data_IF_947162225843
#
_entry.id   IF_947162225843
#
_cell.length_a   1.000
_cell.length_b   1.000
_cell.length_c   1.000
_cell.angle_alpha   90.00
_cell.angle_beta   90.00
_cell.angle_gamma   90.00
#
_symmetry.space_group_name_H-M   'P 1'
#
loop_
_entity.id
_entity.type
_entity.pdbx_description
1 polymer ?
#
# COMPACT_ATOMS: atom_id res chain seq x y z
N UNK A 1 19.11 -0.75 -19.71
CA UNK A 1 18.10 -1.52 -19.36
C UNK A 1 17.25 -0.25 -18.57
N UNK A 2 15.89 -0.94 -18.37
CA UNK A 2 14.87 -0.02 -17.68
C UNK A 2 15.29 0.61 -16.36
N UNK A 3 15.79 -0.29 -15.26
CA UNK A 3 16.62 -0.40 -14.46
C UNK A 3 17.76 0.56 -14.40
N UNK A 4 18.15 1.23 -15.17
CA UNK A 4 19.05 2.32 -14.99
C UNK A 4 18.89 3.85 -15.47
N UNK A 5 17.52 3.53 -15.93
CA UNK A 5 16.78 5.24 -15.78
C UNK A 5 15.65 5.26 -15.15
N UNK A 6 15.68 6.89 -14.90
CA UNK A 6 14.40 7.26 -13.62
C UNK A 6 12.83 6.42 -14.27
N UNK A 7 11.92 6.54 -13.10
CA UNK A 7 10.87 6.20 -13.67
C UNK A 7 10.10 7.15 -14.58
N UNK A 8 9.45 6.21 -15.31
CA UNK A 8 8.91 7.28 -16.46
C UNK A 8 7.26 7.26 -15.89
N UNK A 9 7.01 8.06 -14.62
CA UNK A 9 5.29 8.34 -14.22
C UNK A 9 4.21 8.18 -15.70
N UNK A 10 4.68 8.95 -16.96
CA UNK A 10 3.72 8.79 -17.95
C UNK A 10 3.56 7.75 -18.51
N UNK A 11 4.75 6.70 -18.73
CA UNK A 11 4.54 5.44 -19.25
C UNK A 11 3.81 4.31 -17.99
N UNK A 12 4.00 4.50 -16.86
CA UNK A 12 3.14 3.95 -15.70
C UNK A 12 1.83 4.43 -15.67
N UNK A 13 1.32 5.73 -16.19
CA UNK A 13 0.27 6.03 -16.22
C UNK A 13 -0.45 5.53 -17.54
N UNK A 14 0.23 5.74 -18.68
CA UNK A 14 -0.42 4.80 -19.61
C UNK A 14 -0.90 3.60 -20.10
N UNK A 15 0.83 2.68 -19.02
CA UNK A 15 0.27 1.35 -19.10
C UNK A 15 -0.50 0.71 -18.35
N UNK A 16 -0.98 1.24 -17.13
CA UNK A 16 -1.97 1.07 -16.16
C UNK A 16 -3.08 1.78 -16.11
N UNK A 17 -2.66 2.87 -16.15
CA UNK A 17 -3.87 3.59 -16.48
C UNK A 17 -4.16 4.28 -14.79
N UNK A 18 -2.89 3.82 -14.09
CA UNK A 18 -3.03 4.80 -12.25
C UNK A 18 -1.92 5.48 -12.80
N UNK A 19 -2.04 6.72 -11.66
CA UNK A 19 -1.32 7.35 -11.15
C UNK A 19 0.33 7.24 -10.34
N UNK A 20 1.22 7.47 -10.46
CA UNK A 20 2.33 6.79 -10.03
C UNK A 20 2.50 6.39 -8.37
N UNK A 21 1.67 7.43 -7.49
CA UNK A 21 1.42 7.19 -6.59
C UNK A 21 0.22 5.71 -5.70
N UNK A 22 -0.77 5.76 -7.16
CA UNK A 22 -1.57 4.70 -6.75
C UNK A 22 -0.95 3.77 -7.46
N UNK A 23 -0.65 3.73 -8.28
CA UNK A 23 0.41 2.22 -9.07
C UNK A 23 1.51 1.93 -7.37
N UNK A 24 2.36 2.36 -6.85
CA UNK A 24 2.70 2.03 -5.99
C UNK A 24 2.60 1.70 -5.05
N UNK A 25 1.14 2.22 -4.60
CA UNK A 25 0.41 1.40 -3.41
C UNK A 25 -0.37 -0.02 -3.87
N UNK A 26 -1.07 -0.17 -4.86
CA UNK A 26 -1.25 -1.50 -5.51
C UNK A 26 -0.22 -2.19 -5.45
N UNK A 27 0.88 -1.73 -5.65
CA UNK A 27 2.23 -2.44 -6.19
C UNK A 27 2.46 -3.07 -4.61
N UNK A 28 2.30 -2.12 -3.76
CA UNK A 28 2.84 -2.63 -2.09
C UNK A 28 1.99 -3.47 -1.58
N UNK A 29 0.65 -3.36 -2.01
CA UNK A 29 -0.22 -4.27 -1.49
C UNK A 29 -0.06 -5.66 -1.93
N UNK A 30 -0.26 -5.91 -3.37
CA UNK A 30 -0.10 -6.93 -4.25
C UNK A 30 1.35 -7.77 -3.95
N UNK A 31 2.23 -7.23 -3.36
CA UNK A 31 3.51 -8.14 -3.42
C UNK A 31 4.26 -7.66 -1.97
N UNK A 32 3.72 -7.12 -1.17
CA UNK A 32 3.82 -6.65 0.15
C UNK A 32 5.38 -5.95 0.38
N UNK A 33 5.83 -5.46 -0.76
CA UNK A 33 6.90 -4.51 -0.57
C UNK A 33 6.47 -3.54 -1.71
N UNK A 34 7.68 -2.48 -0.99
CA UNK A 34 7.29 -1.09 -1.78
C UNK A 34 8.06 -1.30 -3.02
N UNK A 35 7.30 -0.55 -4.04
CA UNK A 35 8.13 -0.54 -5.49
C UNK A 35 9.44 -0.06 -5.47
N UNK A 36 9.94 1.15 -4.16
CA UNK A 36 11.22 1.50 -4.46
C UNK A 36 11.95 0.74 -3.81
N UNK A 37 11.75 -0.02 -2.92
CA UNK A 37 12.42 -1.33 -2.16
C UNK A 37 12.62 -2.80 -3.57
N UNK A 38 11.65 -2.76 -4.21
CA UNK A 38 11.92 -3.60 -4.85
C UNK A 38 12.65 -3.15 -6.25
N UNK A 39 12.69 -2.00 -6.42
CA UNK A 39 13.69 -1.31 -7.89
C UNK A 39 14.71 -1.14 -7.42
N UNK A 40 15.21 -0.59 -6.22
CA UNK A 40 16.56 -0.29 -5.38
C UNK A 40 17.25 -2.13 -4.73
N UNK A 41 16.35 -3.24 -4.95
CA UNK A 41 17.09 -4.61 -4.90
C UNK A 41 17.21 -4.52 -6.21
N UNK A 42 16.59 -4.59 -6.88
CA UNK A 42 16.65 -5.20 -8.58
C UNK A 42 18.09 -4.49 -9.39
N UNK A 43 17.78 -3.32 -8.96
CA UNK A 43 19.14 -2.26 -8.93
C UNK A 43 20.61 -3.06 -8.56
N UNK A 44 20.55 -3.27 -7.29
CA UNK A 44 21.69 -3.60 -6.59
C UNK A 44 22.07 -5.31 -7.41
N UNK A 45 20.77 -6.06 -7.27
CA UNK A 45 21.35 -7.27 -8.21
C UNK A 45 21.45 -7.05 -9.69
N UNK A 46 21.34 -6.16 -10.47
CA UNK A 46 21.88 -6.25 -11.57
C UNK A 46 23.39 -5.69 -11.77
N UNK A 47 24.08 -4.56 -10.72
CA UNK A 47 25.18 -4.40 -10.34
C UNK A 47 25.51 -5.16 -9.88
N UNK A 48 25.46 -6.21 -9.38
CA UNK A 48 26.23 -7.17 -8.63
C UNK A 48 26.36 -8.27 -9.59
N UNK A 49 25.62 -8.77 -10.56
CA UNK A 49 26.22 -9.00 -12.07
C UNK A 49 27.10 -8.85 -13.30
N UNK A 50 26.84 -7.34 -12.89
CA UNK A 50 27.91 -6.53 -14.10
C UNK A 50 29.22 -6.32 -12.91
N UNK A 51 29.60 -6.29 -12.01
CA UNK A 51 30.21 -6.27 -11.00
C UNK A 51 31.56 -8.00 -11.13
N UNK A 52 30.43 -8.70 -11.16
CA UNK A 52 31.18 -9.89 -11.24
C UNK A 52 31.55 -10.60 -12.89
N UNK A 53 30.70 -9.76 -13.79
CA UNK A 53 30.84 -10.23 -15.47
C UNK A 53 32.06 -9.30 -16.17
N UNK A 54 32.26 -8.19 -15.32
CA UNK A 54 32.96 -6.93 -16.14
C UNK A 54 33.85 -6.23 -15.40
N UNK A 55 34.82 -5.96 -15.93
CA UNK A 55 36.21 -5.08 -15.39
C UNK A 55 35.39 -3.41 -15.07
N UNK A 56 34.19 -2.92 -15.04
CA UNK A 56 33.95 -1.58 -15.30
C UNK A 56 34.33 -1.01 -13.84
N UNK A 57 34.77 0.26 -13.90
CA UNK A 57 35.01 0.52 -12.68
C UNK A 57 33.78 1.06 -11.91
N UNK A 58 34.18 0.53 -10.32
CA UNK A 58 32.73 0.62 -9.36
C UNK A 58 32.19 1.93 -9.31
N UNK A 59 33.27 2.67 -9.75
CA UNK A 59 32.09 4.17 -9.41
C UNK A 59 31.37 4.27 -10.89
N UNK A 60 31.60 3.69 -12.48
CA UNK A 60 30.85 4.09 -13.02
C UNK A 60 29.44 3.41 -13.23
N UNK A 61 29.52 2.06 -12.43
CA UNK A 61 28.66 1.20 -12.08
C UNK A 61 27.87 1.98 -11.12
N UNK A 62 28.29 2.30 -10.37
CA UNK A 62 27.02 3.26 -9.30
C UNK A 62 26.44 4.14 -9.68
N UNK A 63 26.95 5.04 -10.26
CA UNK A 63 26.50 6.00 -11.62
C UNK A 63 25.35 5.33 -12.26
N UNK A 64 25.52 4.21 -13.36
CA UNK A 64 24.72 3.76 -14.32
C UNK A 64 23.26 3.12 -13.40
N UNK A 65 23.29 2.62 -12.27
CA UNK A 65 22.72 2.40 -11.23
C UNK A 65 21.97 3.36 -10.62
N UNK A 66 22.17 5.13 -10.97
CA UNK A 66 21.53 5.37 -9.90
C UNK A 66 21.91 6.15 -8.65
N UNK A 67 23.08 5.84 -8.70
CA UNK A 67 23.94 6.26 -7.28
C UNK A 67 24.92 7.67 -7.22
N UNK A 68 24.95 8.81 -6.68
CA UNK A 68 25.29 9.51 -7.00
C UNK A 68 26.58 9.98 -6.64
N UNK A 69 27.18 8.72 -5.74
CA UNK A 69 28.68 8.53 -5.29
C UNK A 69 28.97 7.10 -4.96
N UNK A 70 30.29 6.93 -4.75
CA UNK A 70 30.79 5.37 -5.01
C UNK A 70 30.08 5.01 -3.50
N UNK A 71 30.45 5.86 -2.16
CA UNK A 71 30.04 5.68 -0.92
C UNK A 71 28.78 4.84 -0.66
N UNK A 72 27.90 6.39 -1.24
CA UNK A 72 26.85 5.86 -0.99
C UNK A 72 26.39 4.65 -1.54
N UNK A 73 26.93 4.15 -3.13
CA UNK A 73 26.56 3.06 -3.55
C UNK A 73 27.50 1.66 -2.41
N UNK A 74 28.28 1.83 -2.99
CA UNK A 74 28.89 0.91 -1.52
C UNK A 74 28.43 0.43 -0.59
N UNK A 75 27.63 1.76 0.51
CA UNK A 75 26.86 1.12 1.86
C UNK A 75 25.69 0.36 1.77
N UNK A 76 24.92 1.04 0.59
CA UNK A 76 23.80 0.15 -0.27
C UNK A 76 23.86 -1.21 -0.52
N UNK A 77 25.12 -1.43 -1.18
CA UNK A 77 25.10 -2.34 -1.85
C UNK A 77 26.30 -3.58 -1.00
N UNK A 78 26.87 -3.07 -0.19
CA UNK A 78 27.32 -3.63 1.30
C UNK A 78 25.99 -4.28 2.52
N UNK A 79 25.33 -3.35 2.40
CA UNK A 79 24.00 -3.61 3.62
C UNK A 79 22.75 -4.69 2.94
N UNK A 80 22.49 -4.57 1.61
CA UNK A 80 21.74 -5.90 0.83
C UNK A 80 22.31 -6.79 0.70
N UNK A 81 23.96 -6.95 0.31
CA UNK A 81 24.31 -7.99 -0.38
C UNK A 81 25.25 -9.17 0.83
N UNK A 82 25.65 -8.06 1.93
CA UNK A 82 26.62 -8.38 2.84
C UNK A 82 27.62 -8.41 2.83
N UNK A 83 28.68 -7.61 1.81
CA UNK A 83 30.08 -7.64 1.22
C UNK A 83 29.98 -6.71 0.28
N UNK A 84 30.90 -5.91 0.11
CA UNK A 84 31.24 -4.84 -0.73
C UNK A 84 31.28 -5.05 -2.24
N UNK A 85 31.39 -4.22 -3.28
CA UNK A 85 31.52 -4.15 -4.60
C UNK A 85 32.32 -5.28 -4.71
N UNK A 86 33.90 -4.48 -4.07
CA UNK A 86 35.36 -4.94 -4.50
C UNK A 86 35.10 -6.42 -3.94
N UNK A 87 34.32 -7.07 -2.98
CA UNK A 87 34.66 -8.31 -2.41
C UNK A 87 33.75 -8.95 -3.32
N UNK A 88 32.21 -8.72 -3.70
CA UNK A 88 31.55 -9.46 -5.10
C UNK A 88 32.37 -9.77 -6.50
N UNK A 89 33.10 -8.93 -6.90
CA UNK A 89 34.15 -8.41 -7.83
C UNK A 89 34.96 -9.60 -7.59
N UNK A 90 35.54 -10.14 -6.33
CA UNK A 90 36.58 -11.19 -6.22
C UNK A 90 36.28 -12.37 -5.45
N UNK A 91 34.87 -12.38 -6.26
CA UNK A 91 33.85 -13.94 -6.26
C UNK A 91 33.08 -13.92 -4.97
N UNK A 92 33.00 -12.95 -3.84
CA UNK A 92 32.07 -12.87 -2.68
C UNK A 92 30.38 -13.15 -3.35
N UNK A 93 29.84 -14.09 -2.82
CA UNK A 93 28.23 -14.52 -2.62
C UNK A 93 27.74 -13.07 -2.93
N UNK A 94 27.00 -13.09 -3.94
CA UNK A 94 25.99 -11.22 -3.96
C UNK A 94 24.26 -12.07 -3.83
N UNK A 95 23.39 -11.34 -3.10
CA UNK A 95 22.01 -11.81 -3.20
C UNK A 95 21.42 -11.75 -4.68
N UNK A 96 20.57 -12.56 -5.12
CA UNK A 96 19.51 -11.86 -6.60
C UNK A 96 18.19 -12.22 -6.07
N UNK A 97 17.31 -10.87 -6.41
CA UNK A 97 16.05 -10.49 -6.22
C UNK A 97 15.78 -10.89 -7.85
N UNK A 98 14.78 -11.75 -7.84
CA UNK A 98 14.30 -11.98 -9.89
C UNK A 98 13.33 -10.87 -10.01
N UNK A 99 12.89 -11.23 -11.21
CA UNK A 99 11.86 -10.18 -11.69
C UNK A 99 10.68 -10.95 -11.34
N UNK A 100 9.77 -9.92 -10.16
CA UNK A 100 8.27 -9.99 -10.61
C UNK A 100 7.67 -10.58 -11.73
N UNK A 101 7.05 -12.03 -11.39
CA UNK A 101 6.01 -12.56 -12.62
C UNK A 101 5.22 -12.40 -12.00
N UNK A 102 4.54 -11.79 -12.60
CA UNK A 102 2.39 -11.32 -12.41
C UNK A 102 1.96 -13.19 -12.99
N UNK A 103 1.88 -14.32 -11.91
CA UNK A 103 1.51 -15.42 -12.16
C UNK A 103 -0.03 -15.54 -12.25
N UNK A 104 -1.17 -15.76 -12.61
CA UNK A 104 -2.64 -15.80 -12.49
C UNK A 104 -2.49 -16.86 -12.32
N UNK A 105 -2.92 -17.81 -10.82
CA UNK A 105 -2.74 -18.30 -10.50
C UNK A 105 -4.23 -18.63 -10.33
N UNK A 106 -5.01 -19.49 -10.84
CA UNK A 106 -6.27 -20.38 -11.00
C UNK A 106 -6.36 -21.39 -9.99
N UNK A 107 -6.48 -20.09 -8.81
CA UNK A 107 -7.12 -21.13 -7.75
C UNK A 107 -8.43 -21.22 -7.61
N UNK A 108 -9.27 -22.11 -7.62
CA UNK A 108 -10.49 -22.40 -7.85
C UNK A 108 -11.80 -21.46 -7.06
N UNK A 109 -12.64 -20.64 -7.56
CA UNK A 109 -13.10 -19.75 -7.31
C UNK A 109 -14.23 -19.64 -5.50
N UNK A 110 -12.90 -19.27 -4.79
CA UNK A 110 -13.72 -18.41 -3.51
C UNK A 110 -14.45 -17.02 -4.20
N UNK A 111 -15.85 -17.65 -3.65
CA UNK A 111 -16.90 -16.82 -3.68
C UNK A 111 -16.75 -15.86 -2.91
N UNK A 112 -15.88 -14.23 -3.30
CA UNK A 112 -16.41 -13.35 -2.08
C UNK A 112 -17.97 -12.84 -2.48
N UNK A 113 -18.51 -12.50 -1.07
CA UNK A 113 -19.89 -11.31 -1.90
C UNK A 113 -19.05 -10.29 -1.71
N UNK A 114 -19.57 -9.59 -2.96
CA UNK A 114 -19.62 -8.32 -3.25
C UNK A 114 -20.84 -7.34 -3.62
N UNK A 115 -20.81 -6.25 -3.06
CA UNK A 115 -22.06 -5.43 -3.64
C UNK A 115 -21.53 -3.90 -3.99
N UNK A 116 -22.00 -3.39 -5.21
CA UNK A 116 -21.69 -2.31 -5.73
C UNK A 116 -22.55 -1.07 -5.48
N UNK A 117 -22.33 -0.11 -4.32
CA UNK A 117 -22.58 0.68 -3.96
C UNK A 117 -22.53 2.32 -4.07
N UNK A 118 -23.18 3.39 -4.78
CA UNK A 118 -23.19 4.72 -4.55
C UNK A 118 -23.16 4.92 -2.91
N UNK A 119 -22.21 5.44 -2.53
CA UNK A 119 -22.07 6.42 -1.26
C UNK A 119 -21.96 7.84 -1.51
N UNK A 120 -23.50 8.42 -0.73
CA UNK A 120 -23.59 9.74 -0.39
C UNK A 120 -22.38 10.46 -0.07
N UNK A 121 -21.86 11.75 0.14
CA UNK A 121 -20.88 12.33 1.04
C UNK A 121 -21.10 12.28 2.29
N UNK A 122 -20.07 11.65 2.67
CA UNK A 122 -19.86 11.66 4.54
C UNK A 122 -18.86 12.49 5.37
N UNK A 123 -19.00 12.14 6.90
CA UNK A 123 -17.67 12.47 7.21
C UNK A 123 -16.79 11.44 8.15
N UNK A 124 -15.79 11.44 8.30
CA UNK A 124 -15.05 10.70 9.06
C UNK A 124 -14.34 11.34 10.05
N UNK A 125 -14.23 11.35 11.42
CA UNK A 125 -13.37 11.99 12.27
C UNK A 125 -12.77 11.08 12.83
N UNK A 126 -11.27 11.11 13.56
CA UNK A 126 -10.58 10.12 14.36
C UNK A 126 -8.72 10.87 14.28
N UNK A 127 -8.07 9.91 14.00
CA UNK A 127 -6.27 10.69 14.07
C UNK A 127 -5.75 10.28 12.57
N UNK A 128 -5.66 11.29 12.32
CA UNK A 128 -5.39 11.25 11.04
C UNK A 128 -3.22 11.21 11.07
N UNK A 129 -2.64 10.60 10.24
CA UNK A 129 -1.73 10.09 10.25
C UNK A 129 -1.42 10.62 8.76
N UNK A 130 -0.52 11.36 8.36
CA UNK A 130 0.03 11.58 7.03
C UNK A 130 1.74 10.92 6.20
N UNK A 131 1.44 10.43 5.58
CA UNK A 131 2.93 10.10 5.14
C UNK A 131 3.54 9.01 5.75
N UNK A 132 2.57 8.06 6.28
CA UNK A 132 3.02 6.54 7.08
C UNK A 132 3.28 5.65 6.22
N UNK A 133 4.31 4.51 6.43
CA UNK A 133 4.35 3.39 5.84
C UNK A 133 3.00 2.55 6.66
N UNK A 134 2.48 1.37 5.50
CA UNK A 134 1.15 1.02 5.67
C UNK A 134 1.37 -0.05 6.84
N UNK A 135 2.56 -0.72 6.93
CA UNK A 135 2.95 -1.40 8.40
C UNK A 135 2.67 -0.82 10.11
N UNK A 136 2.29 0.69 10.20
CA UNK A 136 2.64 0.97 11.14
C UNK A 136 0.46 1.53 11.22
N UNK A 137 -0.04 1.10 9.90
CA UNK A 137 -1.64 1.27 10.61
C UNK A 137 -2.26 0.80 11.81
N UNK A 138 -1.75 -0.61 12.21
CA UNK A 138 -2.33 -1.10 13.44
C UNK A 138 -1.78 0.13 14.71
N UNK A 139 -0.61 0.66 14.65
CA UNK A 139 0.17 1.84 15.75
C UNK A 139 -0.79 2.89 15.59
N UNK A 140 -1.63 3.77 14.86
CA UNK A 140 -2.26 4.65 14.52
C UNK A 140 -3.89 4.20 15.83
N UNK A 141 -4.09 3.19 15.41
CA UNK A 141 -5.46 2.39 15.57
C UNK A 141 -4.76 2.12 17.64
N UNK A 142 -3.54 2.03 17.84
CA UNK A 142 -3.28 1.86 19.58
C UNK A 142 -3.22 3.14 20.01
N UNK A 143 -2.53 3.98 19.57
CA UNK A 143 -2.57 5.75 19.72
C UNK A 143 -4.09 6.07 19.84
N UNK A 144 -5.04 5.75 18.83
CA UNK A 144 -5.97 6.78 18.99
C UNK A 144 -7.03 6.08 20.12
N UNK A 145 -7.00 4.12 20.19
CA UNK A 145 -7.63 4.26 21.64
C UNK A 145 -6.46 4.46 23.07
N UNK A 146 -5.99 5.14 23.07
CA UNK A 146 -5.12 4.93 23.85
C UNK A 146 -5.66 6.44 24.39
N UNK A 147 -6.04 7.48 23.72
CA UNK A 147 -6.41 8.47 23.81
C UNK A 147 -7.97 8.84 24.29
N UNK A 148 -8.47 8.06 23.74
CA UNK A 148 -10.07 8.54 23.69
C UNK A 148 -11.21 6.80 23.79
N UNK A 149 -11.85 6.60 24.62
CA UNK A 149 -12.59 5.03 24.70
C UNK A 149 -13.27 5.31 24.01
N UNK A 150 -14.14 3.79 23.58
CA UNK A 150 -14.80 3.89 22.46
C UNK A 150 -16.33 3.96 23.03
N UNK A 151 -16.56 4.81 24.54
CA UNK A 151 -18.22 5.15 24.38
C UNK A 151 -17.80 6.50 24.24
N UNK A 152 -16.97 7.28 24.61
CA UNK A 152 -16.85 8.47 24.17
C UNK A 152 -17.26 8.48 22.49
N UNK A 153 -16.12 7.89 21.62
CA UNK A 153 -16.14 7.82 20.36
C UNK A 153 -17.41 7.68 19.60
N UNK A 154 -18.38 6.64 20.18
CA UNK A 154 -19.84 5.91 19.88
C UNK A 154 -20.47 7.19 20.15
N UNK A 155 -20.38 8.61 20.79
CA UNK A 155 -21.10 9.55 20.98
C UNK A 155 -21.42 10.66 19.49
N UNK A 156 -20.15 10.51 18.83
CA UNK A 156 -20.21 11.53 17.74
C UNK A 156 -20.26 10.70 16.33
N UNK A 157 -21.10 9.70 16.41
CA UNK A 157 -21.52 9.25 14.64
C UNK A 157 -22.19 7.87 15.15
N UNK A 158 -22.03 7.31 14.23
CA UNK A 158 -23.06 5.71 14.17
C UNK A 158 -22.42 4.59 14.84
N UNK A 159 -21.54 5.00 15.15
CA UNK A 159 -20.58 3.68 16.07
C UNK A 159 -19.72 3.14 15.46
N UNK A 160 -19.60 3.05 13.79
CA UNK A 160 -18.94 2.21 12.77
C UNK A 160 -17.39 2.97 13.18
N UNK A 161 -16.71 1.77 13.35
CA UNK A 161 -15.21 2.20 13.22
C UNK A 161 -14.48 1.98 12.11
N UNK A 162 -14.04 3.36 11.50
CA UNK A 162 -13.40 2.51 9.75
C UNK A 162 -11.71 3.51 9.88
N UNK A 163 -10.71 2.38 8.97
CA UNK A 163 -9.78 2.75 8.85
C UNK A 163 -9.59 3.20 7.39
N UNK A 164 -9.48 4.41 7.00
CA UNK A 164 -9.07 5.18 6.05
C UNK A 164 -8.29 5.43 5.14
N UNK A 165 -8.12 4.87 3.85
CA UNK A 165 -6.51 5.76 3.32
C UNK A 165 -7.12 6.81 1.94
N UNK A 166 -6.37 8.09 2.30
CA UNK A 166 -6.41 8.91 1.85
C UNK A 166 -5.68 9.89 0.89
N UNK A 167 -5.28 10.80 -0.25
CA UNK A 167 -5.09 11.39 -0.80
C UNK A 167 -3.32 11.06 -0.85
N UNK A 168 -3.22 9.98 -1.54
CA UNK A 168 -2.00 9.00 -1.94
C UNK A 168 -0.96 9.57 -2.52
N UNK A 169 -0.18 10.35 -2.13
CA UNK A 169 0.85 11.63 -2.89
C UNK A 169 2.18 10.78 -3.10
N UNK A 170 2.92 10.09 -2.08
CA UNK A 170 4.04 9.03 -2.53
C UNK A 170 3.81 8.08 -2.37
N UNK A 171 4.28 7.46 -3.46
CA UNK A 171 4.45 6.08 -3.68
C UNK A 171 4.96 5.60 -2.56
N UNK A 172 5.73 5.67 -1.93
CA UNK A 172 5.95 4.58 -0.32
C UNK A 172 5.09 5.13 0.70
N UNK A 173 4.59 5.84 0.99
CA UNK A 173 3.59 6.37 2.14
C UNK A 173 2.05 6.30 1.53
N UNK A 174 1.07 6.30 3.10
CA UNK A 174 0.12 6.95 2.90
C UNK A 174 -0.31 7.91 3.75
N UNK A 175 -1.56 8.54 3.70
CA UNK A 175 -2.05 8.94 4.70
C UNK A 175 -3.20 8.07 5.10
N UNK A 176 -3.34 7.62 6.26
CA UNK A 176 -4.22 6.58 7.60
C UNK A 176 -5.26 7.76 8.22
N UNK A 177 -6.09 7.74 8.10
CA UNK A 177 -7.09 8.14 9.16
C UNK A 177 -7.89 6.86 10.25
N UNK A 178 -7.30 6.39 11.59
CA UNK A 178 -7.82 5.11 12.27
C UNK A 178 -9.05 6.43 13.32
N UNK A 179 -10.61 5.50 12.81
CA UNK A 179 -11.49 7.07 13.28
C UNK A 179 -12.91 6.15 13.19
N UNK A 180 -14.25 7.08 12.96
CA UNK A 180 -15.44 6.87 13.32
C UNK A 180 -16.06 7.39 12.27
N UNK A 181 -17.11 7.03 11.77
CA UNK A 181 -17.69 7.71 10.68
C UNK A 181 -19.13 8.52 11.23
N UNK A 182 -18.87 10.04 11.25
CA UNK A 182 -19.70 11.15 11.84
C UNK A 182 -21.10 11.65 11.80
N UNK A 183 -21.88 12.29 12.55
CA UNK A 183 -23.19 13.03 12.18
C UNK A 183 -23.26 14.50 12.99
N UNK A 184 -22.14 14.84 14.04
CA UNK A 184 -21.69 15.93 14.86
C UNK A 184 -20.42 15.76 14.78
N UNK A 185 -20.09 16.90 13.94
CA UNK A 185 -18.77 17.44 13.79
C UNK A 185 -18.07 18.03 14.85
N UNK A 186 -19.54 18.97 15.22
CA UNK A 186 -19.17 19.91 16.90
C UNK A 186 -18.80 19.37 17.78
N UNK A 187 -18.63 18.12 17.73
CA UNK A 187 -18.29 17.09 19.12
C UNK A 187 -16.89 16.63 19.27
N UNK A 188 -16.98 15.86 17.41
CA UNK A 188 -15.70 15.82 17.01
C UNK A 188 -14.35 17.06 17.11
N UNK A 189 -15.08 17.92 16.87
CA UNK A 189 -14.08 19.12 17.21
C UNK A 189 -13.67 19.33 18.39
N UNK A 190 -14.46 19.33 19.52
CA UNK A 190 -14.47 19.60 20.67
C UNK A 190 -13.48 18.33 21.78
N UNK A 191 -13.41 17.14 20.80
CA UNK A 191 -12.33 15.92 21.05
C UNK A 191 -11.53 16.53 20.11
N UNK A 192 -11.18 17.11 20.00
CA UNK A 192 -9.67 17.70 18.86
C UNK A 192 -9.30 16.62 17.76
N UNK A 193 -10.47 15.78 17.47
CA UNK A 193 -10.14 14.82 15.99
C UNK A 193 -10.07 15.64 14.61
N UNK A 194 -9.07 14.93 13.84
CA UNK A 194 -8.89 15.62 12.53
C UNK A 194 -10.46 15.17 11.81
N UNK A 195 -11.12 15.83 10.91
CA UNK A 195 -12.16 15.61 10.68
C UNK A 195 -11.68 15.51 9.02
N UNK A 196 -12.15 14.89 8.10
CA UNK A 196 -12.52 14.56 7.37
C UNK A 196 -13.79 14.50 6.07
N UNK A 197 -13.99 15.11 4.79
CA UNK A 197 -15.55 15.39 4.56
C UNK A 197 -14.96 14.37 3.13
N UNK A 198 -15.81 13.44 2.98
CA UNK A 198 -15.90 12.26 1.72
C UNK A 198 -16.52 12.30 1.04
N UNK A 199 -16.33 12.27 -0.51
CA UNK A 199 -17.00 12.86 -1.61
C UNK A 199 -18.05 11.85 -1.82
N UNK A 200 -19.52 11.97 -2.35
CA UNK A 200 -19.57 10.99 -3.27
C UNK A 200 -19.00 10.05 -4.20
N UNK A 201 -19.10 8.89 -4.13
CA UNK A 201 -18.53 7.69 -4.51
C UNK A 201 -18.97 6.35 -5.25
N UNK A 202 -18.70 5.85 -6.04
CA UNK A 202 -19.52 4.26 -6.26
C UNK A 202 -18.17 3.31 -6.03
N UNK A 203 -18.42 2.51 -4.81
CA UNK A 203 -18.11 1.23 -4.50
C UNK A 203 -18.10 0.22 -4.29
N UNK A 204 -17.09 -0.63 -4.95
CA UNK A 204 -17.05 -2.11 -4.07
C UNK A 204 -16.84 -2.40 -2.84
N UNK A 205 -17.76 -3.19 -2.27
CA UNK A 205 -18.03 -3.41 -0.95
C UNK A 205 -17.85 -5.01 -0.97
N UNK A 206 -16.12 -5.33 -0.19
CA UNK A 206 -16.40 -6.52 -0.24
C UNK A 206 -16.72 -7.05 0.91
N UNK A 207 -17.48 -8.36 1.20
CA UNK A 207 -17.65 -8.48 3.17
C UNK A 207 -16.34 -9.48 2.97
N UNK A 208 -15.42 -9.52 3.79
CA UNK A 208 -14.19 -10.27 4.14
C UNK A 208 -14.21 -10.67 5.73
N UNK A 209 -13.69 -12.18 5.56
CA UNK A 209 -14.17 -13.02 6.78
C UNK A 209 -13.03 -13.19 7.30
N UNK A 210 -12.28 -13.45 8.87
CA UNK A 210 -11.07 -13.94 8.71
C UNK A 210 -10.01 -12.86 9.73
N UNK A 211 -9.27 -13.54 10.45
CA UNK A 211 -8.32 -12.69 11.10
C UNK A 211 -7.86 -11.57 10.26
N UNK A 212 -7.60 -10.50 11.18
CA UNK A 212 -7.22 -8.70 10.64
C UNK A 212 -5.12 -9.34 10.72
N UNK A 213 -4.51 -8.83 9.63
CA UNK A 213 -4.77 -8.07 8.41
C UNK A 213 -5.02 -9.13 7.60
N UNK A 214 -5.08 -10.06 7.47
CA UNK A 214 -4.79 -11.28 6.39
C UNK A 214 -5.83 -10.74 5.78
N UNK A 215 -7.22 -10.80 6.08
CA UNK A 215 -8.80 -10.71 5.27
C UNK A 215 -8.18 -9.66 4.43
N UNK A 216 -7.68 -8.54 4.75
CA UNK A 216 -7.69 -7.29 4.28
C UNK A 216 -6.64 -7.45 2.99
N UNK A 217 -5.90 -8.01 2.90
CA UNK A 217 -4.77 -8.17 2.09
C UNK A 217 -5.47 -9.75 0.83
N UNK A 218 -6.14 -10.62 1.93
CA UNK A 218 -7.08 -11.38 0.71
C UNK A 218 -8.16 -10.44 -0.20
N UNK A 219 -8.46 -9.83 0.32
CA UNK A 219 -9.97 -9.00 -0.18
C UNK A 219 -8.87 -8.16 -1.38
N UNK A 220 -8.20 -7.32 -1.10
CA UNK A 220 -7.44 -6.37 -1.99
C UNK A 220 -6.90 -6.96 -3.21
N UNK A 221 -6.32 -8.46 -3.19
CA UNK A 221 -5.67 -9.35 -4.14
C UNK A 221 -6.70 -9.92 -5.00
N UNK A 222 -8.08 -10.04 -4.19
CA UNK A 222 -9.25 -10.29 -4.84
C UNK A 222 -9.45 -9.52 -5.62
N UNK A 223 -10.06 -8.00 -5.17
CA UNK A 223 -10.50 -7.08 -6.02
C UNK A 223 -9.42 -6.53 -7.61
N UNK A 224 -8.00 -6.80 -7.18
CA UNK A 224 -7.45 -6.44 -8.18
C UNK A 224 -6.87 -7.37 -9.49
N UNK A 225 -6.74 -8.32 -8.74
CA UNK A 225 -6.80 -9.53 -9.47
C UNK A 225 -7.45 -10.59 -10.39
N UNK A 226 -8.48 -10.22 -9.75
CA UNK A 226 -10.38 -10.74 -9.96
C UNK A 226 -11.39 -9.69 -10.76
N UNK A 227 -11.74 -9.25 -9.27
CA UNK A 227 -12.71 -8.98 -9.56
C UNK A 227 -12.66 -7.39 -10.61
N UNK A 228 -12.23 -6.56 -10.15
CA UNK A 228 -11.93 -5.12 -10.94
C UNK A 228 -11.74 -5.40 -12.57
N UNK A 229 -10.35 -6.55 -12.75
CA UNK A 229 -10.05 -6.57 -14.65
C UNK A 229 -11.20 -7.49 -15.10
N UNK A 230 -11.77 -8.34 -14.67
CA UNK A 230 -13.25 -9.23 -15.29
C UNK A 230 -14.14 -8.43 -15.17
N UNK A 231 -14.42 -7.37 -14.40
CA UNK A 231 -16.00 -6.41 -14.55
C UNK A 231 -15.36 -4.84 -15.43
N UNK A 232 -14.10 -4.73 -15.61
CA UNK A 232 -14.37 -3.50 -15.92
C UNK A 232 -14.30 -2.61 -15.32
N UNK A 233 -13.71 -2.51 -14.25
CA UNK A 233 -13.18 -1.50 -12.79
C UNK A 233 -12.04 -0.93 -13.18
N UNK A 234 -11.76 0.01 -12.17
CA UNK A 234 -10.19 0.72 -12.19
C UNK A 234 -10.51 1.46 -10.46
N UNK A 235 -9.62 1.44 -10.06
CA UNK A 235 -9.85 2.31 -8.69
C UNK A 235 -10.03 3.84 -8.85
N UNK A 236 -11.51 4.72 -8.84
CA UNK A 236 -10.87 5.68 -8.46
C UNK A 236 -10.33 7.06 -8.57
N UNK A 237 -9.58 6.98 -7.13
CA UNK A 237 -8.34 7.35 -6.64
C UNK A 237 -9.45 8.18 -5.01
N UNK A 238 -10.40 8.19 -5.17
CA UNK A 238 -11.42 8.59 -4.06
C UNK A 238 -10.68 7.79 -2.65
N UNK A 239 -11.21 7.76 -1.53
CA UNK A 239 -10.66 7.53 0.16
C UNK A 239 -11.38 5.67 -0.02
N UNK A 240 -10.71 4.85 0.26
CA UNK A 240 -10.60 3.62 0.52
C UNK A 240 -11.14 3.09 1.97
N UNK A 241 -11.95 2.22 2.11
CA UNK A 241 -12.17 1.68 3.95
C UNK A 241 -11.99 0.58 4.38
N UNK A 242 -11.75 0.33 5.32
CA UNK A 242 -11.65 -0.88 6.04
C UNK A 242 -12.80 -1.16 7.22
N UNK A 243 -13.92 -1.48 6.77
CA UNK A 243 -14.77 -0.86 7.82
C UNK A 243 -15.12 -1.93 8.98
N UNK A 244 -14.72 -2.01 10.25
CA UNK A 244 -14.66 -2.79 11.32
C UNK A 244 -16.06 -2.81 12.19
N UNK A 245 -16.52 -4.46 12.27
CA UNK A 245 -17.29 -4.48 12.87
C UNK A 245 -16.86 -5.04 14.44
N UNK A 246 -17.74 -4.91 14.99
CA UNK A 246 -17.58 -5.70 16.58
C UNK A 246 -17.28 -6.99 16.78
N UNK A 247 -15.65 -7.46 17.30
CA UNK A 247 -15.64 -8.89 17.59
C UNK A 247 -14.03 -8.78 17.73
N UNK A 248 -13.88 -10.06 17.88
CA UNK A 248 -12.47 -10.44 18.08
C UNK A 248 -11.66 -10.62 16.77
N UNK A 249 -11.00 -9.35 16.05
CA UNK A 249 -9.93 -9.00 15.15
C UNK A 249 -9.32 -10.49 14.62
N UNK A 250 -8.68 -10.92 15.73
CA UNK A 250 -7.54 -12.59 15.99
C UNK A 250 -8.63 -13.51 15.19
N UNK A 251 -9.52 -13.99 15.18
CA UNK A 251 -10.28 -14.79 14.57
C UNK A 251 -10.91 -15.15 13.54
N UNK A 252 -11.07 -16.47 13.43
CA UNK A 252 -11.08 -16.76 12.11
C UNK A 252 -12.70 -16.79 10.78
N UNK A 253 -13.25 -16.53 12.08
CA UNK A 253 -14.46 -15.65 11.41
C UNK A 253 -14.81 -14.75 12.13
N UNK A 254 -14.07 -13.28 12.12
CA UNK A 254 -14.42 -11.81 12.05
C UNK A 254 -14.72 -11.49 10.94
N UNK A 255 -15.73 -10.95 11.18
CA UNK A 255 -16.24 -10.05 9.93
C UNK A 255 -15.64 -8.51 10.07
N UNK A 256 -15.68 -8.07 8.46
CA UNK A 256 -15.21 -6.58 8.07
C UNK A 256 -15.83 -6.57 6.68
N UNK A 257 -15.50 -4.74 6.29
CA UNK A 257 -15.87 -5.20 4.80
C UNK A 257 -14.40 -4.13 4.68
N UNK A 258 -14.56 -4.72 2.80
CA UNK A 258 -13.47 -3.62 2.37
C UNK A 258 -13.81 -2.57 1.41
N UNK A 259 -13.84 -1.43 1.60
CA UNK A 259 -14.63 -0.36 0.78
C UNK A 259 -13.46 0.06 -0.43
N UNK A 260 -13.68 0.21 -1.75
CA UNK A 260 -12.72 0.02 -2.69
C UNK A 260 -13.72 1.01 -3.84
N UNK A 261 -13.60 2.08 -4.04
CA UNK A 261 -14.02 3.11 -4.88
C UNK A 261 -14.07 3.06 -6.33
N UNK A 262 -14.53 2.66 -7.05
CA UNK A 262 -14.63 2.37 -8.29
C UNK A 262 -14.98 3.24 -9.51
N UNK A 263 -14.65 2.92 -10.38
CA UNK A 263 -15.11 3.91 -11.54
C UNK A 263 -14.83 2.74 -12.96
N UNK A 264 -15.23 3.06 -13.95
CA UNK A 264 -15.69 2.38 -14.74
C UNK A 264 -13.95 2.55 -15.81
N UNK A 265 -13.48 1.69 -16.38
CA UNK A 265 -12.42 1.64 -17.47
C UNK A 265 -12.36 1.84 -18.47
#
# INVERSE_FOLDING_TARGET
>A
TVLEEDIDERKILTLSGYSYPMFSRLFSILTQTTLSDYLRSRRLTEAAIVLRDSNEKIIDIAFRFGYETSDSFGAAFKNFHGFSPSEVRHGKPFKIVSRLQLALSVKGGRSMNIKIENKKAFTVAGLNKQNINSSLCPSVWGEFYSRYSHEQLAKIGTGESVGMCHDVQDPSEINYLAGYVITDSKKAEELGLDIIEVPEAEYAIIELTGPVPECIHQGWKYAMEVFMPEHGYMHSGAPDFEYYYEGDMASPDYKMELWIPIVRA
#
